data_IF_776902419154
#
_entry.id   IF_776902419154
#
_cell.length_a   1.000
_cell.length_b   1.000
_cell.length_c   1.000
_cell.angle_alpha   90.00
_cell.angle_beta   90.00
_cell.angle_gamma   90.00
#
_symmetry.space_group_name_H-M   'P 1'
#
loop_
_entity.id
_entity.type
_entity.pdbx_description
1 polymer ?
#
# COMPACT_ATOMS: atom_id res chain seq x y z
N UNK A 1 18.19 15.93 -30.97
CA UNK A 1 18.85 17.05 -30.28
C UNK A 1 19.15 16.93 -28.64
N UNK A 2 20.48 17.16 -28.61
CA UNK A 2 21.19 17.03 -26.95
C UNK A 2 20.51 18.16 -26.07
N UNK A 3 19.97 18.29 -25.24
CA UNK A 3 19.96 18.79 -24.11
C UNK A 3 20.92 18.88 -23.19
N UNK A 4 21.96 19.79 -22.63
CA UNK A 4 23.41 19.57 -22.13
C UNK A 4 22.50 19.97 -20.74
N UNK A 5 22.50 18.86 -20.11
CA UNK A 5 22.13 19.58 -18.75
C UNK A 5 22.94 20.40 -17.82
N UNK A 6 23.19 21.72 -17.35
CA UNK A 6 24.18 22.37 -16.92
C UNK A 6 23.81 22.34 -15.24
N UNK A 7 25.38 22.21 -15.08
CA UNK A 7 25.38 21.96 -13.25
C UNK A 7 24.71 23.02 -12.95
N UNK A 8 23.97 23.02 -11.45
CA UNK A 8 23.39 23.52 -10.57
C UNK A 8 24.79 24.64 -10.00
N UNK A 9 24.49 25.68 -10.08
CA UNK A 9 25.80 26.71 -9.34
C UNK A 9 25.86 26.34 -8.10
N UNK A 10 26.99 26.56 -7.14
CA UNK A 10 27.15 26.61 -6.27
C UNK A 10 26.25 27.83 -4.99
N UNK A 11 25.94 28.67 -5.47
CA UNK A 11 24.91 29.85 -5.05
C UNK A 11 23.61 29.01 -5.14
N UNK A 12 22.82 28.50 -6.23
CA UNK A 12 21.79 27.83 -6.34
C UNK A 12 21.92 27.02 -5.20
N UNK A 13 22.79 25.82 -5.18
CA UNK A 13 22.68 25.01 -4.61
C UNK A 13 22.79 25.52 -2.53
N UNK A 14 23.23 26.36 -2.86
CA UNK A 14 23.09 26.76 -0.71
C UNK A 14 21.84 27.48 -0.76
N UNK A 15 21.04 28.15 -1.61
CA UNK A 15 19.89 28.82 -1.51
C UNK A 15 18.38 27.45 -1.53
N UNK A 16 19.11 26.51 -2.11
CA UNK A 16 18.20 25.45 -2.35
C UNK A 16 18.06 24.60 -1.17
N UNK A 17 19.17 24.56 -0.30
CA UNK A 17 19.43 23.89 0.84
C UNK A 17 19.00 25.10 1.96
N UNK A 18 19.33 26.54 1.94
CA UNK A 18 18.13 27.43 2.54
C UNK A 18 17.08 27.47 2.95
N UNK A 19 16.21 27.19 1.76
CA UNK A 19 14.92 27.28 1.71
C UNK A 19 14.25 26.22 2.01
N UNK A 20 15.13 24.53 2.26
CA UNK A 20 14.20 23.55 2.61
C UNK A 20 15.00 22.87 4.18
N UNK A 21 15.65 23.94 4.80
CA UNK A 21 16.53 24.15 6.02
C UNK A 21 14.79 24.93 6.53
N UNK A 22 14.32 26.26 6.19
CA UNK A 22 13.20 27.31 6.53
C UNK A 22 12.17 26.43 6.54
N UNK A 23 11.87 25.31 5.32
CA UNK A 23 10.40 24.48 5.54
C UNK A 23 10.93 23.40 6.78
N UNK A 24 11.71 22.40 6.15
CA UNK A 24 11.33 21.77 7.75
C UNK A 24 11.38 22.19 8.90
N UNK A 25 11.80 23.68 9.79
CA UNK A 25 12.27 24.25 10.85
C UNK A 25 10.57 24.62 10.96
N UNK A 26 9.42 25.24 9.80
CA UNK A 26 7.99 25.38 9.60
C UNK A 26 7.33 24.13 10.10
N UNK A 27 7.77 23.20 9.29
CA UNK A 27 7.07 21.79 9.61
C UNK A 27 7.39 21.14 10.89
N UNK A 28 8.63 21.17 11.23
CA UNK A 28 8.70 21.06 12.58
C UNK A 28 7.83 21.99 13.84
N UNK A 29 7.54 23.16 13.77
CA UNK A 29 6.72 23.96 14.44
C UNK A 29 5.55 23.79 14.33
N UNK A 30 5.02 23.24 13.15
CA UNK A 30 3.50 22.91 13.14
C UNK A 30 3.25 21.60 13.69
N UNK A 31 3.68 20.64 13.65
CA UNK A 31 3.67 19.52 13.98
C UNK A 31 3.73 19.73 15.68
N UNK A 32 4.82 20.18 16.36
CA UNK A 32 5.03 20.29 17.70
C UNK A 32 3.53 21.12 18.47
N UNK A 33 2.91 22.44 17.71
CA UNK A 33 1.85 22.98 18.10
C UNK A 33 0.83 22.10 18.15
N UNK A 34 0.76 20.98 17.69
CA UNK A 34 0.01 19.51 17.09
C UNK A 34 -0.06 18.68 18.07
N UNK A 35 0.84 18.80 18.86
CA UNK A 35 1.27 18.06 19.79
C UNK A 35 2.46 16.25 19.28
N UNK A 36 2.92 16.85 18.11
CA UNK A 36 3.89 15.94 17.60
C UNK A 36 5.33 16.00 18.02
N UNK A 37 6.21 15.23 18.30
CA UNK A 37 7.82 15.54 18.29
C UNK A 37 8.35 14.59 16.70
N UNK A 38 9.16 15.42 16.39
CA UNK A 38 9.46 15.10 14.43
C UNK A 38 10.76 14.61 15.37
N UNK A 39 10.94 13.19 14.47
CA UNK A 39 12.76 12.43 15.27
C UNK A 39 13.41 12.19 13.90
N UNK A 40 12.83 11.53 12.71
CA UNK A 40 13.90 11.06 11.68
C UNK A 40 13.12 10.93 10.62
N UNK A 41 13.86 10.84 9.51
CA UNK A 41 13.58 10.20 8.29
C UNK A 41 13.38 8.66 8.25
N UNK A 42 12.58 8.15 7.96
CA UNK A 42 11.83 7.21 7.51
C UNK A 42 11.70 6.42 5.90
N UNK A 43 11.41 7.22 4.81
CA UNK A 43 10.85 6.82 3.67
C UNK A 43 10.42 8.11 2.77
N UNK A 44 10.87 7.86 1.48
CA UNK A 44 10.49 9.08 0.49
C UNK A 44 9.72 8.24 -1.02
N UNK A 45 8.50 8.73 -0.81
CA UNK A 45 7.90 8.63 -2.33
C UNK A 45 8.27 9.67 -3.04
N UNK A 46 7.62 9.73 -4.11
CA UNK A 46 7.36 10.69 -5.64
C UNK A 46 7.07 11.84 -5.25
N UNK A 47 6.01 12.33 -4.58
CA UNK A 47 5.42 13.62 -4.05
C UNK A 47 5.74 13.73 -2.56
N UNK A 48 6.18 12.49 -1.50
CA UNK A 48 6.17 12.80 -0.61
C UNK A 48 7.01 12.36 0.69
N UNK A 49 7.59 12.64 2.02
CA UNK A 49 8.86 12.55 2.65
C UNK A 49 8.14 12.42 4.16
N UNK A 50 8.36 10.44 4.55
CA UNK A 50 7.95 10.18 5.72
C UNK A 50 8.54 10.51 7.00
N UNK A 51 8.31 10.78 7.57
CA UNK A 51 9.32 10.97 8.83
C UNK A 51 8.70 10.28 10.21
N UNK A 52 9.62 9.52 10.70
CA UNK A 52 8.92 9.64 12.28
C UNK A 52 9.10 10.44 13.33
N UNK A 53 7.79 10.29 13.72
CA UNK A 53 7.75 11.18 15.67
C UNK A 53 7.01 10.39 16.19
N UNK A 54 6.65 11.34 17.41
CA UNK A 54 6.43 10.73 18.97
C UNK A 54 4.75 11.92 18.91
N UNK A 55 3.52 11.37 19.20
CA UNK A 55 2.73 12.17 19.22
C UNK A 55 2.95 12.01 21.28
N UNK A 56 2.88 13.35 21.43
CA UNK A 56 3.73 13.60 23.21
C UNK A 56 2.36 13.47 23.97
N UNK A 57 1.25 13.35 23.35
CA UNK A 57 -0.10 12.74 24.29
C UNK A 57 -0.07 11.22 24.84
N UNK A 58 0.11 10.83 23.70
CA UNK A 58 -0.08 9.30 23.75
C UNK A 58 1.61 8.53 23.96
N UNK A 59 2.57 9.40 24.03
CA UNK A 59 3.94 8.57 24.14
C UNK A 59 4.11 7.48 23.17
N UNK A 60 3.34 7.22 21.93
CA UNK A 60 3.32 6.72 20.68
C UNK A 60 4.37 6.73 19.65
N UNK A 61 4.55 6.03 19.14
CA UNK A 61 5.30 6.80 17.72
C UNK A 61 3.97 6.79 16.59
N UNK A 62 4.31 7.74 15.83
CA UNK A 62 3.67 8.43 14.38
C UNK A 62 4.48 8.26 13.14
N UNK A 63 3.85 7.85 12.33
CA UNK A 63 4.06 8.24 10.62
C UNK A 63 3.93 9.23 10.34
N UNK A 64 5.00 10.87 9.85
CA UNK A 64 4.64 11.80 9.25
C UNK A 64 4.79 11.97 7.94
N UNK A 65 3.58 11.65 7.22
CA UNK A 65 3.42 11.63 5.69
C UNK A 65 3.62 13.86 5.23
N UNK A 66 5.00 13.92 4.70
CA UNK A 66 5.06 15.10 3.92
C UNK A 66 4.69 15.35 2.99
N UNK A 67 3.91 15.91 2.39
CA UNK A 67 3.64 15.89 0.93
C UNK A 67 3.82 17.47 0.51
N UNK A 68 4.40 17.92 -0.93
CA UNK A 68 5.06 18.48 -1.09
C UNK A 68 3.71 19.44 -2.26
N UNK A 69 3.37 20.03 -1.85
CA UNK A 69 1.84 20.99 -2.89
C UNK A 69 2.34 22.00 -4.14
N UNK A 70 3.89 22.62 -3.79
CA UNK A 70 4.43 23.93 -4.59
C UNK A 70 4.44 22.93 -5.92
N UNK A 71 4.82 22.33 -6.45
CA UNK A 71 4.49 21.92 -7.75
C UNK A 71 3.50 21.75 -8.79
N UNK A 72 2.71 21.85 -7.89
CA UNK A 72 0.70 21.54 -8.34
C UNK A 72 0.71 20.49 -9.23
N UNK A 73 1.54 19.72 -8.92
CA UNK A 73 1.60 18.39 -10.12
C UNK A 73 0.10 17.56 -10.16
N UNK A 74 -0.46 16.71 -11.35
CA UNK A 74 -1.23 16.31 -11.40
C UNK A 74 -1.55 15.45 -9.87
N UNK A 75 -0.55 14.55 -9.44
CA UNK A 75 -0.86 13.93 -8.03
C UNK A 75 -1.56 15.14 -6.90
N UNK A 76 -1.17 16.63 -6.87
CA UNK A 76 -1.77 16.99 -5.90
C UNK A 76 -3.24 17.49 -6.64
N UNK A 77 -3.39 17.76 -8.14
CA UNK A 77 -4.45 18.35 -8.24
C UNK A 77 -5.52 17.13 -8.35
N UNK A 78 -5.43 15.80 -8.66
CA UNK A 78 -6.30 14.33 -8.72
C UNK A 78 -6.34 13.81 -7.56
N UNK A 79 -5.17 13.52 -6.73
CA UNK A 79 -5.13 12.08 -5.85
C UNK A 79 -4.83 12.72 -4.58
N UNK A 80 -4.04 13.80 -4.27
CA UNK A 80 -4.41 14.24 -2.66
C UNK A 80 -5.75 14.44 -2.49
N UNK A 81 -6.08 15.38 -2.88
CA UNK A 81 -7.75 15.82 -2.38
C UNK A 81 -8.60 14.47 -1.93
N UNK A 82 -8.95 13.53 -3.18
CA UNK A 82 -9.14 11.86 -2.63
C UNK A 82 -8.55 11.38 -1.75
N UNK A 83 -7.49 11.06 -1.86
CA UNK A 83 -6.60 10.69 -0.75
C UNK A 83 -6.83 11.21 0.30
N UNK A 84 -7.22 12.35 0.91
CA UNK A 84 -7.31 12.90 2.11
C UNK A 84 -9.20 13.00 2.29
N UNK A 85 -9.68 13.09 1.45
CA UNK A 85 -11.09 12.46 1.13
C UNK A 85 -11.32 11.08 2.02
N UNK A 86 -10.74 9.95 1.60
CA UNK A 86 -10.73 8.63 1.71
C UNK A 86 -9.91 8.62 3.27
N UNK A 87 -8.97 9.07 3.69
CA UNK A 87 -8.39 8.70 5.00
C UNK A 87 -9.26 8.86 6.05
N UNK A 88 -9.65 10.33 5.86
CA UNK A 88 -10.45 10.98 7.09
C UNK A 88 -11.55 10.03 8.04
N UNK A 89 -12.32 9.18 7.10
CA UNK A 89 -13.35 8.41 7.51
C UNK A 89 -13.08 7.35 7.75
N UNK A 90 -11.59 6.29 7.57
CA UNK A 90 -11.06 5.37 7.79
C UNK A 90 -11.15 4.60 9.51
N UNK A 91 -11.74 3.58 9.62
CA UNK A 91 -11.51 2.93 10.59
C UNK A 91 -12.09 1.66 10.77
N UNK A 92 -10.17 0.96 11.49
CA UNK A 92 -10.81 -0.48 11.08
C UNK A 92 -9.19 -1.13 11.62
N UNK A 93 -9.29 -1.96 12.64
CA UNK A 93 -8.26 -2.44 12.94
C UNK A 93 -6.64 -2.85 12.25
N UNK A 94 -7.43 -3.24 10.80
CA UNK A 94 -6.07 -3.33 9.81
C UNK A 94 -6.14 -2.08 8.75
N UNK A 95 -6.54 -1.53 9.00
CA UNK A 95 -6.37 -0.06 8.23
C UNK A 95 -5.30 1.41 8.90
N UNK A 96 -4.23 1.49 8.48
CA UNK A 96 -3.79 2.60 9.06
C UNK A 96 -4.25 3.86 9.17
N UNK A 97 -4.33 4.03 10.46
CA UNK A 97 -5.35 5.46 10.87
C UNK A 97 -4.18 6.33 10.32
N UNK A 98 -5.64 7.60 10.21
CA UNK A 98 -4.83 8.96 10.22
C UNK A 98 -5.28 9.69 11.07
N UNK A 99 -4.53 10.12 12.45
CA UNK A 99 -4.71 10.98 13.64
C UNK A 99 -5.38 12.29 12.98
N UNK A 100 -4.62 12.87 12.00
CA UNK A 100 -4.65 14.16 11.69
C UNK A 100 -3.81 14.72 10.28
N UNK A 101 -4.62 15.04 9.83
CA UNK A 101 -4.67 16.19 8.13
C UNK A 101 -4.14 17.77 8.51
N UNK A 102 -2.69 17.90 8.18
CA UNK A 102 -2.46 19.91 9.13
C UNK A 102 -2.01 19.94 7.59
N UNK A 103 -2.69 21.28 7.01
CA UNK A 103 -2.44 22.10 6.16
C UNK A 103 -1.99 23.30 6.21
N UNK A 104 -0.42 23.49 5.11
CA UNK A 104 0.14 24.11 5.12
C UNK A 104 -0.03 25.19 3.84
N UNK A 105 0.71 26.43 3.41
CA UNK A 105 0.55 26.94 2.21
C UNK A 105 1.00 26.20 1.08
N UNK A 106 1.98 25.40 1.53
CA UNK A 106 3.04 24.22 0.17
C UNK A 106 3.34 22.90 0.79
N UNK A 107 2.35 22.68 1.72
CA UNK A 107 2.58 21.42 1.79
C UNK A 107 1.05 20.99 2.67
N UNK A 108 0.61 19.40 2.77
CA UNK A 108 -0.46 18.82 3.61
C UNK A 108 0.57 17.83 4.33
N UNK A 109 0.69 17.34 5.49
CA UNK A 109 0.89 16.75 6.43
C UNK A 109 -0.19 15.74 6.84
N UNK A 110 0.26 14.37 6.96
CA UNK A 110 -0.55 12.98 7.30
C UNK A 110 -0.06 12.83 8.56
N UNK A 111 -0.77 12.66 10.08
CA UNK A 111 -0.30 12.23 10.94
C UNK A 111 -0.54 10.54 10.83
N UNK A 112 0.26 9.86 10.79
CA UNK A 112 -0.66 8.34 10.72
C UNK A 112 -0.10 7.30 11.87
N UNK A 113 -0.54 6.02 12.06
CA UNK A 113 -0.45 5.18 12.90
C UNK A 113 0.88 4.84 12.12
N UNK A 114 2.03 4.34 13.32
CA UNK A 114 3.32 3.67 12.60
C UNK A 114 3.43 2.11 12.68
N UNK A 115 3.60 1.75 11.27
CA UNK A 115 4.15 -0.01 11.58
C UNK A 115 5.37 0.25 12.55
N UNK A 116 5.31 -0.67 13.37
CA UNK A 116 7.00 -0.71 14.17
C UNK A 116 7.51 -1.81 13.90
N UNK A 117 7.14 -2.84 12.76
CA UNK A 117 7.84 -4.19 12.57
C UNK A 117 7.65 -3.50 10.97
N UNK A 118 7.62 -2.49 11.14
CA UNK A 118 7.95 -1.99 9.18
C UNK A 118 6.84 -3.04 8.21
N UNK A 119 7.20 -3.04 6.90
CA UNK A 119 5.92 -3.49 5.83
C UNK A 119 6.55 -4.90 5.72
N UNK A 120 5.79 -5.66 4.59
CA UNK A 120 5.45 -7.12 4.81
C UNK A 120 6.73 -7.61 3.82
N UNK A 121 7.26 -6.43 2.99
CA UNK A 121 8.07 -6.91 2.23
C UNK A 121 9.67 -6.96 2.70
N UNK A 122 9.82 -6.14 3.42
CA UNK A 122 10.71 -6.37 4.42
C UNK A 122 10.91 -7.38 5.51
N UNK A 123 9.94 -7.91 5.90
CA UNK A 123 9.58 -9.05 6.90
C UNK A 123 10.04 -10.16 5.97
N UNK A 124 9.48 -10.31 4.57
CA UNK A 124 9.87 -11.23 3.34
C UNK A 124 10.87 -11.76 3.29
N UNK A 125 11.33 -10.71 3.27
CA UNK A 125 13.25 -10.36 2.66
C UNK A 125 14.43 -11.00 3.32
N UNK A 126 13.76 -10.55 4.85
CA UNK A 126 14.78 -11.39 6.50
C UNK A 126 14.23 -12.87 6.20
N UNK A 127 13.15 -13.14 6.03
CA UNK A 127 13.45 -14.13 5.87
C UNK A 127 13.27 -15.50 5.07
N UNK A 128 13.64 -14.87 3.60
CA UNK A 128 13.33 -15.36 2.39
C UNK A 128 11.66 -15.78 2.15
N UNK A 129 10.82 -15.97 2.38
CA UNK A 129 9.63 -16.29 2.60
C UNK A 129 9.12 -16.73 4.25
N UNK A 130 7.74 -16.31 4.26
CA UNK A 130 7.17 -17.15 5.11
C UNK A 130 6.20 -18.68 5.20
N UNK A 131 6.60 -19.23 5.94
CA UNK A 131 5.24 -20.15 6.28
C UNK A 131 4.24 -20.38 6.04
N UNK A 132 3.55 -21.28 5.70
CA UNK A 132 1.67 -20.92 5.83
C UNK A 132 1.14 -21.05 6.99
N UNK A 133 1.51 -21.03 8.44
CA UNK A 133 1.53 -21.33 9.41
C UNK A 133 1.63 -19.66 9.67
N UNK A 134 2.27 -18.58 9.19
CA UNK A 134 2.52 -17.75 9.69
C UNK A 134 1.87 -16.58 8.33
N UNK A 135 1.86 -17.09 7.65
CA UNK A 135 0.94 -16.69 6.24
C UNK A 135 -0.72 -16.28 6.57
N UNK A 136 -1.31 -17.54 7.01
CA UNK A 136 -2.57 -17.32 7.25
C UNK A 136 -3.10 -16.48 7.89
N UNK A 137 -2.34 -16.11 9.21
CA UNK A 137 -2.89 -15.07 9.89
C UNK A 137 -2.74 -13.36 9.38
N UNK A 138 -1.53 -13.19 8.64
CA UNK A 138 -1.61 -12.15 8.17
C UNK A 138 -2.48 -12.17 6.80
N UNK A 139 -2.56 -13.00 5.98
CA UNK A 139 -3.31 -12.65 4.54
C UNK A 139 -5.11 -12.56 5.45
N UNK A 140 -5.48 -13.32 6.44
CA UNK A 140 -6.81 -13.02 6.85
C UNK A 140 -7.10 -11.93 6.86
N UNK A 141 -5.95 -11.01 8.15
CA UNK A 141 -5.83 -9.43 8.61
C UNK A 141 -5.96 -8.68 6.99
N UNK A 142 -5.27 -9.26 6.03
CA UNK A 142 -5.40 -8.66 4.31
C UNK A 142 -6.34 -8.49 4.29
N UNK A 143 -7.39 -9.67 3.88
CA UNK A 143 -8.33 -9.76 3.64
C UNK A 143 -9.47 -9.12 4.28
N UNK A 144 -9.88 -9.00 5.69
CA UNK A 144 -11.05 -8.08 6.25
C UNK A 144 -10.08 -6.56 6.14
N UNK A 145 -9.43 -6.49 5.67
CA UNK A 145 -8.78 -4.89 5.58
C UNK A 145 -9.66 -4.66 4.56
N UNK A 146 -9.47 -5.11 3.03
CA UNK A 146 -10.08 -5.39 2.05
C UNK A 146 -11.66 -5.40 2.02
N UNK A 147 -12.27 -6.03 2.82
CA UNK A 147 -13.38 -6.07 2.93
C UNK A 147 -14.58 -5.40 3.65
N UNK A 148 -13.52 -4.50 5.14
CA UNK A 148 -13.72 -3.06 5.37
C UNK A 148 -13.96 -2.08 4.15
N UNK A 149 -12.98 -1.81 3.48
CA UNK A 149 -12.61 -0.53 2.39
C UNK A 149 -14.00 -1.25 1.35
N UNK A 150 -14.26 -2.26 1.02
CA UNK A 150 -15.37 -2.98 0.15
C UNK A 150 -16.75 -2.50 0.99
N UNK A 151 -17.00 -2.15 1.89
CA UNK A 151 -17.91 -1.81 2.51
C UNK A 151 -18.05 -0.33 2.48
N UNK A 152 -16.77 0.84 2.46
CA UNK A 152 -17.08 1.84 2.26
C UNK A 152 -16.83 2.49 1.10
N UNK A 153 -17.48 1.12 0.04
CA UNK A 153 -16.92 1.65 -1.29
C UNK A 153 -16.01 2.36 -2.16
N UNK A 154 -14.68 1.54 -0.98
CA UNK A 154 -13.53 2.28 -1.45
C UNK A 154 -12.26 0.91 -1.66
N UNK A 155 -11.98 1.43 -2.89
CA UNK A 155 -11.03 0.58 -3.48
C UNK A 155 -9.63 0.91 -3.88
N UNK A 156 -8.50 0.49 -3.00
CA UNK A 156 -7.11 0.81 -2.86
C UNK A 156 -6.54 1.03 -4.03
N UNK A 157 -6.56 0.23 -4.92
CA UNK A 157 -5.71 0.54 -5.87
C UNK A 157 -4.34 0.00 -6.00
N UNK A 158 -3.41 -0.30 -5.26
CA UNK A 158 -2.26 -0.36 -4.77
C UNK A 158 -1.33 -1.39 -3.91
N UNK A 159 -2.87 -2.29 -3.81
CA UNK A 159 -2.03 -3.21 -2.66
C UNK A 159 -1.31 -3.99 -2.85
N UNK A 160 -0.13 -3.78 -2.26
CA UNK A 160 1.16 -4.39 -1.96
C UNK A 160 2.51 -4.76 -1.41
N UNK A 161 2.78 -5.58 -0.87
CA UNK A 161 3.86 -6.00 0.29
C UNK A 161 4.29 -5.04 0.78
N UNK A 162 4.80 -4.15 0.13
CA UNK A 162 5.31 -2.71 0.56
C UNK A 162 4.05 -1.46 1.36
N UNK A 163 3.54 -1.88 0.99
CA UNK A 163 1.73 -1.20 1.74
C UNK A 163 1.04 -2.09 2.93
N UNK A 164 1.70 -3.12 3.58
CA UNK A 164 0.94 -3.75 4.35
C UNK A 164 2.07 -3.74 5.62
N UNK A 165 1.83 -2.65 6.31
CA UNK A 165 2.61 -2.82 7.45
C UNK A 165 2.20 -3.90 8.53
N UNK A 166 3.16 -3.86 9.58
CA UNK A 166 3.28 -4.68 10.62
C UNK A 166 3.03 -4.08 12.08
N UNK A 167 2.19 -3.91 12.72
CA UNK A 167 2.53 -3.32 14.18
C UNK A 167 3.49 -4.08 15.05
N UNK A 168 3.22 -3.54 16.50
CA UNK A 168 4.10 -4.38 17.63
C UNK A 168 3.96 -5.18 17.67
N UNK A 169 2.65 -6.29 17.82
CA UNK A 169 1.97 -7.57 17.73
C UNK A 169 2.03 -7.87 16.33
N UNK A 170 2.65 -7.55 15.44
CA UNK A 170 2.40 -8.35 14.34
C UNK A 170 1.29 -8.55 13.66
N UNK A 171 -0.05 -7.25 13.92
CA UNK A 171 -0.96 -7.19 12.89
C UNK A 171 -0.74 -6.48 12.12
N UNK A 172 -1.60 -6.49 10.77
CA UNK A 172 -1.34 -6.01 9.44
C UNK A 172 -2.26 -4.50 9.86
N UNK A 173 -1.64 -3.74 9.16
CA UNK A 173 -1.72 -2.32 8.91
C UNK A 173 -1.56 -2.06 7.53
N UNK A 174 -2.91 -1.72 6.68
CA UNK A 174 -2.96 -1.82 5.48
C UNK A 174 -2.93 -0.06 4.86
N UNK A 175 -1.67 0.46 4.57
CA UNK A 175 -1.69 1.72 4.26
C UNK A 175 -1.04 2.13 2.64
N UNK A 176 -0.99 2.98 2.62
CA UNK A 176 -0.77 4.46 1.50
C UNK A 176 -2.04 4.57 0.61
N UNK A 177 -2.52 5.43 0.98
CA UNK A 177 -4.27 5.46 -0.20
C UNK A 177 -4.17 6.57 -1.02
N UNK A 178 -2.93 6.68 -1.13
CA UNK A 178 -2.72 7.83 -2.48
C UNK A 178 -2.86 7.63 -4.17
N UNK A 179 -3.12 5.67 -4.37
CA UNK A 179 -4.27 5.89 -5.34
C UNK A 179 -5.65 5.06 -4.78
N UNK A 180 -6.44 5.29 -3.71
CA UNK A 180 -7.62 4.92 -3.48
C UNK A 180 -8.72 5.92 -4.03
N UNK A 181 -10.04 5.56 -4.24
CA UNK A 181 -10.94 6.45 -4.07
C UNK A 181 -12.31 6.01 -4.04
N UNK A 182 -13.14 6.34 -3.65
CA UNK A 182 -14.44 5.74 -3.97
C UNK A 182 -15.22 5.26 -5.43
N UNK A 183 -16.02 4.36 -5.06
CA UNK A 183 -16.26 3.94 -6.54
C UNK A 183 -17.89 4.52 -6.47
N UNK A 184 -18.09 5.06 -7.76
CA UNK A 184 -19.36 5.19 -7.99
C UNK A 184 -20.17 3.93 -8.54
N UNK A 185 -21.29 4.14 -7.73
CA UNK A 185 -22.23 2.94 -8.96
C UNK A 185 -22.02 2.95 -10.28
N UNK A 186 -22.00 2.01 -10.63
CA UNK A 186 -21.56 1.82 -12.29
C UNK A 186 -20.08 2.43 -12.54
N UNK A 187 -19.47 2.74 -11.95
CA UNK A 187 -18.21 3.29 -12.32
C UNK A 187 -17.48 2.06 -13.09
N UNK A 188 -16.72 2.37 -14.08
CA UNK A 188 -15.71 1.67 -14.63
C UNK A 188 -14.79 2.35 -14.86
N UNK A 189 -13.60 2.20 -14.22
CA UNK A 189 -12.13 2.81 -14.63
C UNK A 189 -11.78 2.45 -15.48
N UNK A 190 -10.88 3.25 -15.58
CA UNK A 190 -9.73 2.88 -17.05
C UNK A 190 -8.38 3.35 -16.79
N UNK A 191 -7.87 4.60 -15.99
CA UNK A 191 -7.05 4.70 -14.98
C UNK A 191 -5.80 3.93 -14.89
N UNK A 192 -4.65 3.63 -15.38
CA UNK A 192 -3.06 3.19 -14.83
C UNK A 192 -2.83 3.67 -13.94
N UNK A 193 -3.02 2.99 -12.71
CA UNK A 193 -1.96 3.79 -11.16
C UNK A 193 -1.77 2.28 -10.65
N UNK A 194 -0.61 2.78 -9.51
CA UNK A 194 0.08 1.72 -8.67
C UNK A 194 1.12 0.71 -9.78
N UNK A 195 1.54 -0.14 -8.70
CA UNK A 195 2.82 -1.01 -9.11
C UNK A 195 2.68 -2.01 -9.66
N UNK A 196 3.66 -1.84 -10.94
CA UNK A 196 3.07 -2.71 -12.28
C UNK A 196 3.59 -4.30 -11.50
N UNK A 197 4.18 -4.49 -10.69
CA UNK A 197 4.25 -6.33 -10.47
C UNK A 197 3.00 -6.67 -9.97
N UNK A 198 2.06 -6.08 -9.65
CA UNK A 198 1.05 -6.35 -8.68
C UNK A 198 -0.16 -5.93 -9.39
N UNK A 199 -0.06 -5.54 -10.77
CA UNK A 199 -1.32 -4.78 -11.58
C UNK A 199 -2.08 -6.09 -11.96
N UNK A 200 -3.24 -6.19 -12.21
CA UNK A 200 -4.41 -6.91 -12.71
C UNK A 200 -4.31 -6.79 -13.98
N UNK A 201 -4.40 -8.01 -15.32
CA UNK A 201 -4.18 -8.34 -16.57
C UNK A 201 -4.95 -6.91 -17.29
N UNK A 202 -6.20 -6.91 -16.76
CA UNK A 202 -7.41 -5.87 -17.42
C UNK A 202 -6.85 -4.65 -17.60
N UNK A 203 -6.42 -4.48 -16.52
CA UNK A 203 -5.41 -2.99 -16.06
C UNK A 203 -4.35 -2.67 -17.29
N UNK A 204 -3.50 -3.93 -17.22
CA UNK A 204 -2.66 -3.98 -18.87
C UNK A 204 -3.15 -3.90 -20.28
N UNK A 205 -4.29 -4.31 -20.17
CA UNK A 205 -4.83 -4.36 -21.50
C UNK A 205 -5.99 -2.94 -21.79
N UNK A 206 -5.90 -2.22 -20.70
CA UNK A 206 -7.08 -1.37 -20.73
C UNK A 206 -8.15 -1.25 -20.44
N UNK A 207 -8.67 -2.38 -20.29
CA UNK A 207 -10.15 -2.68 -20.18
C UNK A 207 -10.71 -1.82 -18.65
N UNK A 208 -11.59 -1.64 -19.17
CA UNK A 208 -12.61 -1.07 -17.95
C UNK A 208 -13.47 -2.21 -16.99
N UNK A 209 -13.21 -2.07 -15.48
CA UNK A 209 -13.23 -2.99 -14.54
C UNK A 209 -13.77 -2.48 -13.65
N UNK A 210 -14.37 -3.63 -12.31
CA UNK A 210 -14.88 -3.43 -11.39
C UNK A 210 -13.42 -3.29 -10.26
N UNK A 211 -13.44 -2.33 -9.75
CA UNK A 211 -12.81 -1.91 -9.02
C UNK A 211 -11.74 -3.01 -7.70
N UNK A 212 -12.97 -3.36 -6.89
CA UNK A 212 -13.01 -4.30 -6.06
C UNK A 212 -12.03 -5.93 -6.55
N UNK A 213 -12.33 -6.34 -7.84
CA UNK A 213 -11.41 -7.32 -8.25
C UNK A 213 -9.77 -7.26 -8.45
N UNK A 214 -9.63 -5.69 -8.96
CA UNK A 214 -8.60 -5.42 -8.67
C UNK A 214 -7.52 -5.81 -7.74
N UNK A 215 -8.20 -5.28 -6.26
CA UNK A 215 -7.55 -5.14 -4.93
C UNK A 215 -7.48 -6.77 -4.60
N UNK A 216 -8.55 -7.93 -4.97
CA UNK A 216 -8.73 -9.18 -4.87
C UNK A 216 -7.13 -9.87 -5.62
N UNK A 217 -6.95 -9.39 -6.92
CA UNK A 217 -5.72 -9.97 -7.87
C UNK A 217 -4.68 -9.73 -6.93
N UNK A 218 -3.99 -8.08 -6.62
CA UNK A 218 -3.49 -7.78 -5.93
C UNK A 218 -2.91 -8.87 -4.59
N UNK A 219 -4.07 -8.89 -3.76
CA UNK A 219 -3.89 -9.48 -2.60
C UNK A 219 -3.42 -11.30 -3.18
N UNK A 220 -4.15 -11.45 -4.19
CA UNK A 220 -3.30 -12.79 -4.77
C UNK A 220 -1.77 -12.56 -4.80
N UNK A 221 -1.24 -11.78 -5.63
CA UNK A 221 -0.04 -11.50 -6.13
C UNK A 221 0.93 -11.23 -4.43
N UNK A 222 0.37 -10.61 -3.30
CA UNK A 222 0.95 -10.44 -2.12
C UNK A 222 1.16 -11.83 -1.46
N UNK A 223 -0.34 -12.92 -1.34
CA UNK A 223 -0.22 -13.99 -0.88
C UNK A 223 1.10 -15.39 -1.25
N UNK A 224 1.07 -14.50 -2.75
CA UNK A 224 2.18 -15.41 -3.62
C UNK A 224 3.49 -15.32 -3.20
N UNK A 225 3.43 -14.24 -3.17
CA UNK A 225 4.92 -13.03 -2.87
C UNK A 225 5.04 -13.80 -1.19
N UNK A 226 4.41 -13.87 0.07
CA UNK A 226 4.43 -14.13 1.19
C UNK A 226 5.08 -15.65 1.40
N UNK A 227 4.42 -16.57 0.31
CA UNK A 227 4.92 -17.62 0.76
C UNK A 227 5.69 -18.68 -0.45
N UNK A 228 6.40 -17.71 -1.31
CA UNK A 228 7.20 -18.42 -1.92
C UNK A 228 8.61 -17.15 -2.23
N UNK A 229 8.09 -16.30 -1.51
CA UNK A 229 9.62 -15.15 -1.69
C UNK A 229 9.60 -14.59 -3.29
N UNK A 230 9.51 -14.81 -4.26
CA UNK A 230 9.29 -14.59 -5.47
C UNK A 230 7.65 -13.82 -6.12
N UNK A 231 7.98 -13.26 -7.45
CA UNK A 231 6.96 -12.57 -8.06
C UNK A 231 6.02 -13.94 -9.15
N UNK A 232 5.13 -14.08 -9.25
CA UNK A 232 3.98 -15.12 -9.89
C UNK A 232 4.80 -14.85 -11.29
N UNK A 233 4.03 -13.29 -11.74
CA UNK A 233 4.85 -13.12 -13.47
C UNK A 233 5.56 -12.11 -12.51
N UNK A 234 7.04 -12.04 -13.55
CA UNK A 234 7.90 -10.89 -13.84
C UNK A 234 8.60 -10.63 -15.02
N UNK A 235 8.42 -9.86 -15.55
CA UNK A 235 8.71 -9.96 -17.37
C UNK A 235 9.19 -8.03 -17.35
N UNK A 236 9.99 -8.24 -17.79
CA UNK A 236 10.63 -6.53 -18.33
C UNK A 236 9.79 -6.09 -19.33
N UNK A 237 8.89 -6.79 -20.24
CA UNK A 237 7.99 -6.70 -21.70
C UNK A 237 6.84 -6.81 -20.78
N UNK A 238 5.78 -5.42 -20.16
CA UNK A 238 4.65 -5.66 -19.84
C UNK A 238 3.43 -6.36 -20.82
N UNK A 239 3.91 -6.73 -22.04
CA UNK A 239 3.13 -7.31 -23.30
C UNK A 239 3.35 -9.12 -22.96
N UNK A 240 4.57 -9.16 -22.59
CA UNK A 240 4.85 -10.46 -22.50
C UNK A 240 4.49 -11.28 -21.09
N UNK A 241 4.46 -10.27 -20.26
CA UNK A 241 3.91 -10.46 -18.49
C UNK A 241 1.88 -10.39 -19.29
N UNK A 242 1.76 -9.44 -19.26
CA UNK A 242 0.21 -10.27 -19.69
C UNK A 242 -0.18 -11.35 -20.32
N UNK A 243 0.49 -11.61 -21.98
CA UNK A 243 0.59 -12.98 -22.29
C UNK A 243 0.85 -13.66 -21.45
N UNK A 244 1.83 -13.97 -20.21
CA UNK A 244 1.80 -14.96 -19.36
C UNK A 244 0.91 -15.19 -18.32
N UNK A 245 0.39 -13.73 -18.11
CA UNK A 245 -0.87 -13.75 -17.15
C UNK A 245 -2.19 -14.26 -17.50
N UNK A 246 -2.51 -14.50 -19.14
CA UNK A 246 -3.83 -14.39 -19.78
C UNK A 246 -3.76 -16.09 -19.71
N UNK A 247 -2.19 -17.14 -20.01
CA UNK A 247 -2.46 -17.78 -20.27
C UNK A 247 -3.18 -18.94 -18.51
N UNK A 248 -3.16 -18.04 -17.68
CA UNK A 248 -3.67 -18.79 -16.25
C UNK A 248 -2.92 -19.92 -15.92
N UNK A 249 -1.84 -19.35 -15.93
CA UNK A 249 -0.70 -20.29 -15.61
C UNK A 249 0.24 -20.02 -14.62
N UNK A 250 -0.26 -20.29 -13.12
CA UNK A 250 0.78 -19.95 -11.96
C UNK A 250 1.79 -20.97 -11.72
N UNK A 251 2.94 -20.48 -11.88
CA UNK A 251 4.24 -21.55 -11.64
C UNK A 251 4.56 -21.45 -10.17
N UNK A 252 4.65 -22.36 -9.39
CA UNK A 252 5.84 -22.07 -8.02
C UNK A 252 6.68 -22.50 -8.06
N UNK A 253 7.63 -22.21 -7.28
CA UNK A 253 9.05 -22.58 -7.33
C UNK A 253 8.84 -23.86 -6.19
N UNK A 254 10.16 -24.78 -6.25
CA UNK A 254 10.63 -26.18 -5.40
C UNK A 254 10.55 -25.54 -3.93
N UNK A 255 9.27 -25.29 -3.56
CA UNK A 255 9.16 -24.78 -2.39
C UNK A 255 8.24 -25.69 -1.73
N UNK A 256 8.12 -26.45 -0.63
CA UNK A 256 7.17 -27.59 -0.56
C UNK A 256 5.53 -26.18 0.27
N UNK A 257 4.84 -26.76 -0.65
CA UNK A 257 2.90 -25.82 -0.37
C UNK A 257 1.78 -26.78 -0.34
N UNK A 258 1.17 -26.55 0.58
CA UNK A 258 -0.63 -27.26 0.42
C UNK A 258 -1.17 -26.94 -1.09
N UNK A 259 -1.62 -28.29 -1.66
CA UNK A 259 -2.50 -28.01 -2.43
C UNK A 259 -3.50 -27.10 -2.54
N UNK A 260 -3.87 -26.69 -1.32
CA UNK A 260 -4.91 -25.58 -1.16
C UNK A 260 -4.42 -24.26 -1.27
N UNK A 261 -3.39 -23.91 -0.46
CA UNK A 261 -2.93 -22.90 -0.87
C UNK A 261 -2.83 -23.09 -2.72
N UNK A 262 -2.13 -23.79 -3.21
CA UNK A 262 -2.12 -23.66 -4.36
C UNK A 262 -3.12 -23.40 -5.12
N UNK A 263 -4.28 -23.86 -4.94
CA UNK A 263 -5.94 -23.74 -5.74
C UNK A 263 -6.22 -22.49 -5.20
N UNK A 264 -6.24 -21.74 -3.70
CA UNK A 264 -6.71 -20.63 -3.42
C UNK A 264 -5.80 -19.37 -4.38
N UNK A 265 -4.26 -19.56 -4.68
CA UNK A 265 -3.67 -18.52 -5.28
C UNK A 265 -3.77 -19.09 -6.81
N UNK A 266 -3.95 -20.02 -7.15
CA UNK A 266 -4.56 -19.49 -8.77
C UNK A 266 -5.93 -19.48 -8.93
N UNK A 267 -6.91 -19.74 -8.18
CA UNK A 267 -8.65 -19.20 -8.08
C UNK A 267 -8.16 -17.52 -7.78
N UNK A 268 -7.37 -17.15 -7.17
CA UNK A 268 -7.17 -15.36 -6.87
C UNK A 268 -6.75 -15.03 -8.71
N UNK A 269 -5.87 -15.28 -8.84
CA UNK A 269 -5.10 -15.28 -10.11
C UNK A 269 -5.48 -15.42 -11.58
N UNK A 270 -7.02 -15.40 -11.55
CA UNK A 270 -7.85 -15.69 -13.01
C UNK A 270 -7.64 -14.74 -13.58
N UNK A 271 -7.83 -14.51 -14.66
CA UNK A 271 -7.52 -13.58 -15.95
C UNK A 271 -8.30 -13.16 -16.03
N UNK A 272 -9.74 -13.57 -16.01
CA UNK A 272 -10.99 -12.72 -16.19
C UNK A 272 -11.71 -12.67 -14.54
N UNK A 273 -11.39 -11.41 -14.46
CA UNK A 273 -11.85 -10.29 -13.09
C UNK A 273 -12.95 -10.69 -12.21
N UNK A 274 -14.71 -11.03 -13.12
CA UNK A 274 -15.48 -11.42 -13.08
C UNK A 274 -15.35 -12.86 -12.33
N UNK A 275 -14.75 -14.04 -12.45
CA UNK A 275 -13.98 -15.31 -11.91
C UNK A 275 -13.52 -15.58 -11.16
N UNK A 276 -13.08 -14.49 -10.49
CA UNK A 276 -12.00 -14.41 -8.91
C UNK A 276 -13.00 -14.33 -8.17
N UNK A 277 -12.46 -15.17 -7.06
CA UNK A 277 -13.25 -15.14 -5.62
C UNK A 277 -13.48 -13.76 -4.89
N UNK A 278 -15.04 -13.64 -4.60
CA UNK A 278 -14.86 -12.66 -3.62
C UNK A 278 -14.32 -12.65 -2.54
N UNK A 279 -14.03 -11.73 -1.47
CA UNK A 279 -13.47 -11.77 -0.59
C UNK A 279 -14.26 -12.74 0.56
N UNK A 280 -16.03 -13.20 1.09
CA UNK A 280 -16.22 -14.15 1.48
C UNK A 280 -15.68 -15.26 1.17
N UNK A 281 -15.77 -15.89 -0.43
CA UNK A 281 -15.20 -16.98 -0.78
C UNK A 281 -13.94 -17.47 -0.57
N UNK A 282 -12.64 -15.97 -0.13
CA UNK A 282 -11.15 -16.11 -0.02
C UNK A 282 -11.34 -16.59 1.47
N UNK A 283 -11.84 -15.88 2.23
CA UNK A 283 -12.36 -16.07 3.83
C UNK A 283 -12.73 -17.37 3.51
N UNK A 284 -13.39 -18.35 3.23
CA UNK A 284 -14.45 -19.58 3.39
C UNK A 284 -13.29 -20.48 2.59
N UNK A 285 -12.38 -20.36 2.12
CA UNK A 285 -11.30 -21.75 1.23
C UNK A 285 -10.91 -22.60 2.26
N UNK A 286 -10.78 -24.23 1.46
CA UNK A 286 -9.61 -24.76 2.27
C UNK A 286 -8.87 -24.22 2.81
N UNK A 287 -8.08 -23.25 2.10
CA UNK A 287 -6.88 -22.96 3.04
C UNK A 287 -6.84 -22.11 4.03
N UNK A 288 -7.79 -20.65 4.04
CA UNK A 288 -7.77 -20.03 4.82
C UNK A 288 -9.08 -19.97 6.28
N UNK A 289 -10.19 -21.27 5.78
CA UNK A 289 -11.42 -21.17 6.50
C UNK A 289 -11.43 -21.23 8.15
N UNK A 290 -10.25 -22.03 8.72
CA UNK A 290 -10.04 -22.47 10.02
C UNK A 290 -9.26 -21.56 10.85
N UNK A 291 -8.59 -19.95 10.03
CA UNK A 291 -7.74 -18.86 10.43
C UNK A 291 -8.77 -18.10 10.63
N UNK A 292 -9.30 -18.20 12.08
CA UNK A 292 -10.11 -16.87 12.67
C UNK A 292 -9.21 -15.23 12.71
N UNK A 293 -10.22 -14.52 12.13
CA UNK A 293 -10.05 -13.25 12.33
C UNK A 293 -10.15 -12.66 13.81
N UNK A 294 -8.62 -12.79 13.90
CA UNK A 294 -7.73 -12.14 15.31
C UNK A 294 -7.45 -10.91 15.57
N UNK A 295 -7.23 -9.95 16.36
CA UNK A 295 -5.98 -9.07 16.78
C UNK A 295 -5.14 -9.24 17.64
N UNK A 296 -3.71 -9.69 17.46
CA UNK A 296 -2.91 -9.83 18.56
C UNK A 296 -2.75 -8.25 19.59
N UNK A 297 -2.68 -8.84 20.43
CA UNK A 297 -2.78 -8.07 21.98
C UNK A 297 -0.75 -8.68 22.80
N UNK A 298 -0.19 -7.27 23.48
CA UNK A 298 0.63 -8.18 24.26
C UNK A 298 0.30 -9.31 24.84
N UNK A 299 -0.11 -10.24 25.37
CA UNK A 299 -0.88 -11.12 25.54
C UNK A 299 -1.62 -12.31 25.18
N UNK A 300 -1.46 -11.92 23.83
CA UNK A 300 -1.54 -13.57 22.72
C UNK A 300 -0.59 -13.66 22.08
#
# INVERSE_FOLDING_TARGET
SLVLGGRPSLLSSRMEKATESVSQTQVRRVLRDNNIDLQGFIGKGAYSKVQVGVNIKMGSKVAVKVIDTSSGSEYVRRFLPREIEVVRNLNHANVVKVFQVLSMENKVLLVEEYGDNGDLLKRIKEKTRLSEKESKPIFRQLVESLVYLQSQSIVHRDVKCENVFLDANDNVKLGDFGFARFLRQNEISSTFCGSRAYVAPEILSGVSYTGFTVDTWSAGIVLYVMTTGVMPYDDRNPKKMLERMLTHRVRFPRVELSNELKTLVFEILHPTATSRPSYTQICSSPWLHETKYEIKTKHT
#
